data_IF_723658392724
#
_entry.id   IF_723658392724
#
_cell.length_a   1.000
_cell.length_b   1.000
_cell.length_c   1.000
_cell.angle_alpha   90.00
_cell.angle_beta   90.00
_cell.angle_gamma   90.00
#
_symmetry.space_group_name_H-M   'P 1'
#
loop_
_entity.id
_entity.type
_entity.pdbx_description
1 polymer ?
#
# COMPACT_ATOMS: atom_id res chain seq x y z
N UNK A 1 -32.93 17.89 11.72
CA UNK A 1 -33.26 17.46 10.85
C UNK A 1 -33.90 15.78 10.97
N UNK A 2 -32.80 14.88 10.86
CA UNK A 2 -32.89 13.10 11.21
C UNK A 2 -34.20 12.91 12.19
N UNK A 3 -34.10 13.43 13.42
CA UNK A 3 -35.12 13.39 14.52
C UNK A 3 -36.64 14.17 13.90
N UNK A 4 -36.19 15.47 12.92
CA UNK A 4 -37.80 15.62 12.69
C UNK A 4 -38.45 15.24 12.06
N UNK A 5 -37.61 14.24 10.53
CA UNK A 5 -37.96 13.64 9.40
C UNK A 5 -38.58 12.24 10.66
N UNK A 6 -38.09 11.70 11.52
CA UNK A 6 -38.66 10.24 11.80
C UNK A 6 -39.34 11.00 13.05
N UNK A 7 -39.60 11.85 13.72
CA UNK A 7 -41.44 12.00 14.06
C UNK A 7 -42.46 12.53 13.41
N UNK A 8 -42.37 12.71 12.24
CA UNK A 8 -43.03 12.90 10.91
C UNK A 8 -43.83 11.37 10.21
N UNK A 9 -42.31 10.15 10.54
CA UNK A 9 -42.72 8.97 9.74
C UNK A 9 -43.09 7.94 10.64
N UNK A 10 -42.81 7.86 11.93
CA UNK A 10 -42.99 7.11 13.13
C UNK A 10 -44.11 7.40 13.56
N UNK A 11 -45.02 6.12 13.62
CA UNK A 11 -46.51 6.30 14.23
C UNK A 11 -46.45 6.76 15.87
N UNK A 12 -45.76 6.66 17.02
CA UNK A 12 -45.55 7.24 18.29
C UNK A 12 -44.28 8.26 18.46
N UNK A 13 -43.46 7.96 17.34
CA UNK A 13 -42.53 9.50 17.43
C UNK A 13 -41.06 8.82 18.04
N UNK A 14 -41.35 7.45 18.99
CA UNK A 14 -39.99 7.09 19.47
C UNK A 14 -38.69 6.92 19.22
N UNK A 15 -38.77 6.69 18.07
CA UNK A 15 -37.94 6.17 16.79
C UNK A 15 -36.71 7.39 17.12
N UNK A 16 -37.25 8.70 16.84
CA UNK A 16 -36.35 9.82 17.32
C UNK A 16 -35.61 10.09 18.11
N UNK A 17 -35.54 9.29 19.21
CA UNK A 17 -35.43 9.37 20.56
C UNK A 17 -33.85 8.15 20.02
N UNK A 18 -33.95 7.09 19.00
CA UNK A 18 -32.73 6.50 18.72
C UNK A 18 -31.76 7.25 18.07
N UNK A 19 -31.62 8.68 17.34
CA UNK A 19 -31.34 9.66 16.92
C UNK A 19 -30.12 10.18 17.69
N UNK A 20 -29.10 9.74 18.09
CA UNK A 20 -27.96 10.14 18.98
C UNK A 20 -26.90 11.34 18.17
N UNK A 21 -26.53 12.56 19.17
CA UNK A 21 -25.54 13.42 18.61
C UNK A 21 -24.13 13.47 19.21
N UNK A 22 -23.54 13.35 18.12
CA UNK A 22 -22.16 13.00 18.66
C UNK A 22 -21.49 12.52 17.69
N UNK A 23 -19.71 11.95 17.50
CA UNK A 23 -19.15 11.52 16.50
C UNK A 23 -19.29 9.99 17.09
N UNK A 24 -19.60 8.86 15.94
CA UNK A 24 -19.54 7.51 16.05
C UNK A 24 -18.47 6.66 16.17
N UNK A 25 -17.09 7.58 15.96
CA UNK A 25 -16.28 6.97 16.22
C UNK A 25 -15.17 7.11 17.41
N UNK A 26 -15.45 8.68 18.37
CA UNK A 26 -14.63 8.90 19.80
C UNK A 26 -15.98 9.14 20.77
N UNK A 27 -17.62 8.93 20.28
CA UNK A 27 -18.34 9.00 21.04
C UNK A 27 -19.63 7.70 20.70
N UNK A 28 -19.63 6.73 21.44
CA UNK A 28 -20.21 5.43 20.91
C UNK A 28 -21.43 5.74 21.65
N UNK A 29 -22.46 6.54 20.95
CA UNK A 29 -23.85 6.50 21.61
C UNK A 29 -24.99 5.06 21.84
N UNK A 30 -24.07 4.09 21.03
CA UNK A 30 -24.84 2.86 21.37
C UNK A 30 -24.30 1.76 21.51
N UNK A 31 -23.26 2.25 22.78
CA UNK A 31 -21.95 1.51 22.46
C UNK A 31 -22.40 0.07 23.71
N UNK A 32 -24.06 -0.28 24.22
CA UNK A 32 -24.45 -1.31 24.89
C UNK A 32 -25.28 -2.26 23.67
N UNK A 33 -26.12 -1.61 23.08
CA UNK A 33 -26.31 -2.15 21.81
C UNK A 33 -25.72 -2.94 20.27
N UNK A 34 -26.47 -4.00 20.02
CA UNK A 34 -26.27 -4.70 18.77
C UNK A 34 -27.46 -5.03 18.14
N UNK A 35 -27.07 -5.44 16.51
CA UNK A 35 -28.52 -4.75 15.74
C UNK A 35 -28.68 -6.10 14.38
N UNK A 36 -29.89 -6.45 13.89
CA UNK A 36 -29.88 -7.37 13.39
C UNK A 36 -29.45 -7.03 11.79
N UNK A 37 -29.60 -5.63 11.37
CA UNK A 37 -29.48 -5.07 10.24
C UNK A 37 -28.52 -3.69 10.48
N UNK A 38 -27.63 -3.51 10.12
CA UNK A 38 -26.73 -2.41 9.72
C UNK A 38 -26.61 -1.79 8.76
N UNK A 39 -27.41 -0.48 7.99
CA UNK A 39 -27.04 -0.03 6.64
C UNK A 39 -26.76 1.57 6.96
N UNK A 40 -25.56 2.14 6.45
CA UNK A 40 -24.62 3.18 6.25
C UNK A 40 -24.24 3.19 4.83
N UNK A 41 -24.30 4.80 5.05
CA UNK A 41 -23.36 5.32 3.09
C UNK A 41 -22.10 6.65 4.66
N UNK A 42 -21.30 6.33 5.03
CA UNK A 42 -20.20 7.06 6.22
C UNK A 42 -19.82 8.36 4.84
N UNK A 43 -19.06 9.20 5.44
CA UNK A 43 -18.35 10.11 4.36
C UNK A 43 -17.55 9.71 4.12
N UNK A 44 -17.03 9.48 2.58
CA UNK A 44 -15.98 9.07 2.33
C UNK A 44 -14.47 10.12 1.85
N UNK A 45 -13.62 9.39 1.96
CA UNK A 45 -12.42 10.24 2.10
C UNK A 45 -12.38 10.99 3.79
N UNK A 46 -12.56 10.90 4.58
CA UNK A 46 -13.24 12.45 5.65
C UNK A 46 -11.86 12.03 6.47
N UNK A 47 -11.23 12.61 6.78
CA UNK A 47 -10.69 13.25 7.58
C UNK A 47 -10.76 12.60 9.31
N UNK A 48 -9.92 11.85 9.90
CA UNK A 48 -10.79 11.69 11.50
C UNK A 48 -9.80 11.91 12.18
N UNK A 49 -9.20 13.37 12.40
CA UNK A 49 -7.59 13.81 12.79
C UNK A 49 -8.38 14.27 14.74
N UNK A 50 -9.61 14.62 14.76
CA UNK A 50 -10.83 14.64 15.79
C UNK A 50 -11.09 13.88 16.31
N UNK A 51 -10.83 12.57 16.27
CA UNK A 51 -10.83 10.97 16.82
C UNK A 51 -9.71 10.27 16.78
N UNK A 52 -8.57 10.74 16.79
CA UNK A 52 -7.52 10.23 16.77
C UNK A 52 -7.27 9.35 17.88
N UNK A 53 -6.75 10.50 19.14
CA UNK A 53 -6.27 9.84 20.15
C UNK A 53 -7.52 9.42 21.37
N UNK A 54 -8.81 9.24 20.85
CA UNK A 54 -9.50 8.27 21.19
C UNK A 54 -10.14 6.85 20.63
N UNK A 55 -9.61 6.98 19.43
CA UNK A 55 -9.38 5.95 18.45
C UNK A 55 -8.42 4.95 18.42
N UNK A 56 -7.08 5.29 18.96
CA UNK A 56 -5.75 5.05 18.82
C UNK A 56 -5.54 4.51 20.44
N UNK A 57 -6.33 5.21 21.21
CA UNK A 57 -6.85 4.36 23.10
C UNK A 57 -7.36 3.04 22.66
N UNK A 58 -8.38 3.47 21.86
CA UNK A 58 -9.46 1.86 22.07
C UNK A 58 -8.30 0.92 21.04
N UNK A 59 -8.09 1.47 20.29
CA UNK A 59 -6.93 0.26 19.00
C UNK A 59 -6.18 -0.52 20.07
N UNK A 60 -5.51 -0.09 21.33
CA UNK A 60 -4.81 -0.83 21.92
C UNK A 60 -5.19 -1.78 22.76
N UNK A 61 -6.61 -1.76 23.29
CA UNK A 61 -7.28 -2.97 23.70
C UNK A 61 -7.56 -3.70 22.95
N UNK A 62 -7.24 -5.45 23.29
CA UNK A 62 -7.56 -6.41 22.70
C UNK A 62 -9.06 -6.65 22.57
N UNK A 63 -9.76 -6.98 21.53
CA UNK A 63 -11.14 -7.15 21.11
C UNK A 63 -11.96 -5.87 21.01
N UNK A 64 -11.48 -4.77 21.26
CA UNK A 64 -11.67 -3.45 20.69
C UNK A 64 -12.28 -3.31 19.55
N UNK A 65 -13.45 -2.29 19.48
CA UNK A 65 -13.47 -2.35 17.65
C UNK A 65 -12.86 -1.76 16.88
N UNK A 66 -11.72 -0.83 17.19
CA UNK A 66 -10.46 -0.29 16.46
C UNK A 66 -9.56 -1.72 16.38
N UNK A 67 -9.19 -2.74 17.22
CA UNK A 67 -8.28 -3.54 17.51
C UNK A 67 -7.54 -4.29 16.57
N UNK A 68 -8.42 -4.51 15.01
CA UNK A 68 -7.68 -4.93 14.21
C UNK A 68 -6.87 -4.15 13.30
N UNK A 69 -6.92 -2.94 13.91
CA UNK A 69 -5.85 -1.77 13.18
C UNK A 69 -6.57 -0.90 13.10
N UNK A 70 -5.84 0.75 13.02
CA UNK A 70 -6.08 1.98 12.43
C UNK A 70 -5.56 2.04 10.76
N UNK A 71 -6.79 3.10 9.58
CA UNK A 71 -5.79 3.23 8.86
C UNK A 71 -5.49 4.36 9.13
N UNK A 72 -4.84 4.78 7.81
CA UNK A 72 -4.31 6.64 7.81
C UNK A 72 -5.03 7.80 7.99
N UNK A 73 -4.68 8.77 8.66
CA UNK A 73 -5.29 9.98 9.12
C UNK A 73 -6.45 10.47 8.63
N UNK A 74 -6.26 10.74 6.97
CA UNK A 74 -6.77 11.41 6.02
C UNK A 74 -7.92 10.55 5.42
N UNK A 75 -8.35 9.22 5.88
CA UNK A 75 -9.50 7.97 5.48
C UNK A 75 -9.95 7.72 6.77
N UNK A 76 -11.08 7.81 7.31
CA UNK A 76 -11.75 6.89 7.98
C UNK A 76 -12.84 6.22 7.81
N UNK A 77 -12.88 5.60 6.62
CA UNK A 77 -13.74 4.89 6.04
C UNK A 77 -14.00 3.42 6.37
N UNK A 78 -12.54 2.89 7.04
CA UNK A 78 -12.78 1.67 7.61
C UNK A 78 -12.96 1.26 9.15
N UNK A 79 -12.68 2.39 9.63
CA UNK A 79 -13.48 3.11 11.22
C UNK A 79 -14.83 2.61 11.43
N UNK A 80 -15.42 3.13 10.17
CA UNK A 80 -16.67 2.59 10.39
C UNK A 80 -17.32 1.31 10.02
N UNK A 81 -16.67 0.74 9.10
CA UNK A 81 -16.86 -0.85 9.08
C UNK A 81 -16.63 -1.61 10.24
N UNK A 82 -15.68 -1.13 11.09
CA UNK A 82 -14.83 -1.42 12.18
C UNK A 82 -16.01 -1.66 12.76
N UNK A 83 -16.65 -0.03 13.59
CA UNK A 83 -17.56 0.10 14.41
C UNK A 83 -18.73 -0.92 14.31
N UNK A 84 -19.40 -0.69 12.70
CA UNK A 84 -20.65 -1.87 12.30
C UNK A 84 -20.14 -3.12 12.39
N UNK A 85 -19.04 -3.73 12.54
CA UNK A 85 -18.85 -5.41 12.95
C UNK A 85 -19.29 -5.15 14.13
N UNK A 86 -18.50 -4.23 15.01
CA UNK A 86 -18.48 -4.85 16.61
C UNK A 86 -20.24 -4.51 16.81
N UNK A 87 -20.61 -3.83 16.18
CA UNK A 87 -22.29 -3.63 16.93
C UNK A 87 -23.12 -4.97 16.05
N UNK A 88 -22.52 -6.04 15.64
CA UNK A 88 -23.34 -6.92 15.21
C UNK A 88 -23.50 -8.37 16.21
N UNK A 89 -24.98 -9.05 16.23
CA UNK A 89 -25.01 -9.56 17.16
C UNK A 89 -23.99 -11.06 17.18
N UNK A 90 -24.04 -11.50 17.92
CA UNK A 90 -23.28 -12.95 18.04
C UNK A 90 -23.85 -13.58 16.97
N UNK A 91 -23.27 -14.88 16.60
CA UNK A 91 -24.05 -15.53 15.48
C UNK A 91 -24.92 -16.64 16.64
N UNK A 92 -24.19 -17.12 17.91
CA UNK A 92 -25.41 -17.48 18.70
C UNK A 92 -27.12 -17.06 18.84
N UNK A 93 -26.69 -16.00 18.76
CA UNK A 93 -28.67 -15.36 18.25
C UNK A 93 -28.99 -14.61 17.33
N UNK A 94 -28.46 -16.00 16.08
CA UNK A 94 -28.59 -15.63 14.81
C UNK A 94 -28.05 -14.35 13.46
N UNK A 95 -26.86 -13.81 14.08
CA UNK A 95 -25.93 -13.09 13.83
C UNK A 95 -26.26 -11.41 13.49
N UNK A 96 -25.63 -10.87 12.05
CA UNK A 96 -27.04 -9.81 11.68
C UNK A 96 -25.67 -9.62 10.43
N UNK A 97 -26.65 -8.39 9.49
CA UNK A 97 -26.40 -8.79 7.86
C UNK A 97 -26.12 -6.76 7.74
N UNK A 98 -24.45 -6.48 7.49
CA UNK A 98 -23.90 -5.04 6.70
C UNK A 98 -23.93 -4.59 5.77
N UNK A 99 -24.76 -3.64 5.11
CA UNK A 99 -24.50 -3.05 4.11
C UNK A 99 -24.07 -1.68 4.55
N UNK A 100 -22.54 -1.38 4.04
CA UNK A 100 -22.15 0.03 3.82
C UNK A 100 -21.71 0.37 2.63
N UNK A 101 -22.15 1.32 1.91
CA UNK A 101 -21.50 2.56 0.63
C UNK A 101 -19.90 2.82 1.29
N UNK A 102 -19.09 2.46 0.24
CA UNK A 102 -17.77 3.48 0.38
C UNK A 102 -17.41 3.56 -1.19
N UNK A 103 -16.42 4.56 -0.81
CA UNK A 103 -15.47 4.45 -2.45
C UNK A 103 -14.15 3.75 -2.54
N UNK A 104 -13.74 3.63 -3.61
CA UNK A 104 -12.75 2.25 -3.82
C UNK A 104 -11.63 2.20 -3.47
N UNK A 105 -11.25 3.62 -1.86
CA UNK A 105 -9.92 3.40 -1.20
C UNK A 105 -10.17 1.93 -0.40
N UNK A 106 -11.26 2.06 0.35
CA UNK A 106 -10.47 0.73 1.30
C UNK A 106 -10.74 -0.98 1.00
N UNK A 107 -10.71 -0.77 -0.71
CA UNK A 107 -10.60 -2.05 -1.07
C UNK A 107 -8.54 -2.69 -1.37
N UNK A 108 -8.24 -1.70 -1.64
CA UNK A 108 -6.76 -1.58 -1.85
C UNK A 108 -5.77 -1.15 -1.64
N UNK A 109 -6.03 0.31 -0.82
CA UNK A 109 -5.06 1.08 0.36
C UNK A 109 -4.65 0.44 1.12
N UNK A 110 -3.28 0.65 1.43
CA UNK A 110 -2.72 0.15 2.26
C UNK A 110 -1.77 -1.29 2.17
N UNK A 111 -0.27 -0.98 1.93
CA UNK A 111 0.66 -1.98 1.96
C UNK A 111 0.63 -3.34 3.29
N UNK A 112 1.12 -4.28 3.40
CA UNK A 112 0.67 -5.72 3.88
C UNK A 112 1.51 -5.50 5.26
N UNK A 113 0.93 -5.10 6.35
CA UNK A 113 0.84 -5.39 8.03
C UNK A 113 0.55 -3.48 7.98
N UNK A 114 -0.17 -3.09 7.02
CA UNK A 114 -0.59 -1.44 7.24
C UNK A 114 -1.86 -1.79 7.86
N UNK A 115 -2.38 -0.73 8.58
CA UNK A 115 -3.63 -0.67 9.42
C UNK A 115 -4.96 -1.03 8.20
N UNK A 116 -4.90 -0.73 7.28
CA UNK A 116 -5.80 -1.06 6.48
C UNK A 116 -5.79 -2.06 5.78
N UNK A 117 -5.18 -2.69 5.54
CA UNK A 117 -4.33 -4.12 4.94
C UNK A 117 -4.91 -4.68 6.07
N UNK A 118 -4.40 -5.11 7.38
CA UNK A 118 -4.83 -5.52 8.50
C UNK A 118 -6.24 -5.53 8.86
N UNK A 119 -7.17 -4.78 9.09
CA UNK A 119 -8.77 -4.78 8.63
C UNK A 119 -9.11 -5.18 7.62
N UNK A 120 -8.55 -5.19 6.79
CA UNK A 120 -9.17 -6.26 5.60
C UNK A 120 -9.07 -7.49 5.64
N UNK A 121 -7.68 -8.26 6.09
CA UNK A 121 -7.28 -9.19 6.82
C UNK A 121 -8.15 -10.04 8.17
N UNK A 122 -8.59 -8.90 9.04
CA UNK A 122 -9.67 -9.31 9.45
C UNK A 122 -10.69 -9.63 9.52
N UNK A 123 -11.26 -9.23 8.34
CA UNK A 123 -12.52 -9.04 7.78
C UNK A 123 -12.48 -10.78 7.08
N UNK A 124 -11.63 -10.72 6.44
CA UNK A 124 -11.80 -11.77 5.40
C UNK A 124 -11.40 -12.97 5.84
N UNK A 125 -10.32 -12.90 7.04
CA UNK A 125 -9.71 -14.40 7.98
C UNK A 125 -11.09 -14.15 8.94
N UNK A 126 -12.10 -14.00 9.27
CA UNK A 126 -12.97 -14.05 9.75
C UNK A 126 -14.32 -14.58 9.32
N UNK A 127 -14.06 -14.63 7.92
CA UNK A 127 -15.15 -14.96 6.78
C UNK A 127 -16.49 -13.91 6.73
N UNK A 128 -16.37 -12.72 7.15
CA UNK A 128 -17.48 -11.63 7.23
C UNK A 128 -18.00 -11.27 6.04
N UNK A 129 -16.82 -11.42 4.97
CA UNK A 129 -17.44 -10.18 3.82
C UNK A 129 -17.91 -11.44 2.88
N UNK A 130 -18.71 -11.07 2.51
CA UNK A 130 -19.92 -11.81 1.55
C UNK A 130 -19.92 -11.55 0.05
N UNK A 131 -19.71 -10.03 -0.14
CA UNK A 131 -20.30 -9.48 -1.01
C UNK A 131 -19.51 -8.00 -1.25
N UNK A 132 -19.30 -7.71 -2.40
CA UNK A 132 -18.69 -5.96 -3.49
C UNK A 132 -19.63 -6.22 -4.36
N UNK A 133 -20.28 -5.14 -4.14
CA UNK A 133 -20.90 -4.90 -5.70
C UNK A 133 -20.60 -3.62 -6.31
N UNK A 134 -19.93 -3.27 -7.21
CA UNK A 134 -19.45 -2.14 -8.18
C UNK A 134 -20.88 -1.67 -8.14
N UNK A 135 -21.02 -0.12 -7.68
CA UNK A 135 -22.41 0.39 -8.51
C UNK A 135 -22.24 1.56 -9.47
N UNK A 136 -22.93 1.78 -10.04
CA UNK A 136 -22.61 3.21 -11.57
C UNK A 136 -22.09 4.17 -10.80
N UNK A 137 -20.92 4.73 -11.53
CA UNK A 137 -20.82 6.17 -11.64
C UNK A 137 -21.93 7.72 -11.58
N UNK A 138 -21.37 8.82 -10.84
CA UNK A 138 -22.29 9.53 -11.29
C UNK A 138 -23.94 9.30 -10.28
N UNK A 139 -24.23 8.75 -9.29
CA UNK A 139 -24.82 8.11 -8.60
C UNK A 139 -25.42 9.33 -7.58
N UNK A 140 -24.28 9.86 -6.83
CA UNK A 140 -24.21 10.47 -5.70
C UNK A 140 -24.33 12.78 -6.14
N UNK A 141 -25.10 13.31 -5.38
CA UNK A 141 -24.89 14.76 -5.86
C UNK A 141 -23.54 15.46 -5.75
N UNK A 142 -23.00 15.15 -4.87
CA UNK A 142 -21.13 15.45 -4.33
C UNK A 142 -20.45 14.61 -5.04
N UNK A 143 -20.53 13.66 -6.04
CA UNK A 143 -19.44 13.29 -6.31
C UNK A 143 -19.80 12.09 -7.18
N UNK A 144 -18.86 12.18 -8.90
CA UNK A 144 -18.69 11.10 -10.01
C UNK A 144 -17.97 9.69 -9.58
N UNK A 145 -17.38 9.65 -8.26
CA UNK A 145 -16.19 8.62 -7.87
C UNK A 145 -17.13 7.03 -7.84
N UNK A 146 -16.48 5.89 -8.44
CA UNK A 146 -16.99 4.76 -8.67
C UNK A 146 -17.01 4.69 -6.94
N UNK A 147 -18.57 3.64 -6.12
CA UNK A 147 -18.25 3.46 -5.38
C UNK A 147 -19.00 1.74 -5.18
N UNK A 148 -19.31 1.14 -4.03
CA UNK A 148 -19.08 0.28 -3.68
C UNK A 148 -20.21 -0.32 -2.85
N UNK A 149 -20.78 -0.98 -2.66
CA UNK A 149 -21.36 -2.01 -1.16
C UNK A 149 -20.93 -2.81 -1.06
N UNK A 150 -20.68 -3.20 0.41
CA UNK A 150 -19.53 -3.50 0.85
C UNK A 150 -21.22 -4.71 1.80
N UNK A 151 -20.89 -6.10 1.12
CA UNK A 151 -22.00 -6.77 2.13
C UNK A 151 -21.59 -7.66 2.86
N UNK A 152 -21.62 -7.64 4.42
CA UNK A 152 -21.22 -8.71 5.40
C UNK A 152 -22.26 -9.03 6.34
N UNK A 153 -21.77 -10.39 6.55
CA UNK A 153 -22.56 -11.41 7.70
C UNK A 153 -21.84 -12.08 8.51
N UNK A 154 -21.84 -11.86 9.70
CA UNK A 154 -21.27 -13.30 10.26
C UNK A 154 -21.71 -14.51 10.25
N UNK A 155 -22.92 -14.77 10.05
CA UNK A 155 -23.71 -16.16 10.02
C UNK A 155 -24.00 -15.95 8.36
N UNK A 156 -22.87 -16.48 7.68
CA UNK A 156 -22.92 -16.71 6.02
C UNK A 156 -23.93 -18.67 6.38
N UNK A 157 -24.62 -18.12 4.74
CA UNK A 157 -24.72 -19.64 4.40
C UNK A 157 -23.82 -20.43 3.79
N UNK A 158 -24.01 -22.07 3.97
CA UNK A 158 -23.05 -23.05 3.97
C UNK A 158 -22.29 -22.77 2.57
N UNK A 159 -23.09 -22.55 1.47
CA UNK A 159 -22.66 -22.48 0.19
C UNK A 159 -21.68 -21.11 0.07
N UNK A 160 -21.59 -20.10 1.17
CA UNK A 160 -20.80 -19.42 0.75
C UNK A 160 -19.43 -18.69 2.00
N UNK A 161 -19.82 -19.97 2.63
CA UNK A 161 -18.88 -20.12 3.75
C UNK A 161 -17.26 -20.37 3.33
N UNK A 162 -16.19 -19.49 3.39
CA UNK A 162 -14.91 -18.95 2.83
C UNK A 162 -15.08 -18.44 1.62
N UNK A 163 -16.03 -18.22 0.71
CA UNK A 163 -16.09 -17.28 -0.55
C UNK A 163 -16.48 -15.90 0.13
N UNK A 164 -16.30 -14.98 -1.26
CA UNK A 164 -16.91 -13.99 -1.48
C UNK A 164 -17.21 -13.49 -3.36
N UNK A 165 -18.01 -12.90 -2.99
CA UNK A 165 -18.60 -12.70 -4.70
C UNK A 165 -18.87 -11.14 -5.07
N UNK A 166 -18.13 -11.13 -6.20
CA UNK A 166 -17.75 -9.64 -6.69
C UNK A 166 -18.62 -9.53 -7.81
N UNK A 167 -19.57 -8.41 -7.77
CA UNK A 167 -20.57 -7.76 -8.44
C UNK A 167 -20.29 -6.43 -9.45
N UNK A 168 -20.12 -6.33 -10.84
CA UNK A 168 -20.28 -5.58 -11.18
C UNK A 168 -21.93 -5.07 -11.67
N UNK A 169 -22.17 -4.11 -11.49
CA UNK A 169 -22.92 -3.42 -11.41
C UNK A 169 -23.12 -1.70 -11.84
N UNK A 170 -21.45 -1.75 -12.41
CA UNK A 170 -21.26 -0.14 -13.01
C UNK A 170 -22.56 0.35 -14.50
N UNK A 171 -22.98 -0.70 -14.99
CA UNK A 171 -23.75 -0.66 -16.37
C UNK A 171 -25.34 -0.94 -16.11
N UNK A 172 -25.89 -0.64 -14.83
CA UNK A 172 -27.42 -1.10 -14.49
C UNK A 172 -27.68 0.21 -13.59
N UNK A 173 -27.97 0.99 -14.80
CA UNK A 173 -28.57 2.40 -14.41
C UNK A 173 -29.31 2.87 -15.93
N UNK A 174 -30.46 4.14 -15.36
CA UNK A 174 -31.15 4.79 -16.15
C UNK A 174 -30.54 6.12 -16.57
N UNK A 175 -30.28 7.30 -17.07
CA UNK A 175 -29.79 7.85 -17.70
C UNK A 175 -31.14 9.48 -16.89
N UNK A 176 -30.42 10.15 -15.75
CA UNK A 176 -31.53 11.02 -14.78
C UNK A 176 -32.08 12.36 -16.29
N UNK A 177 -33.02 12.31 -15.93
CA UNK A 177 -34.19 13.57 -17.30
C UNK A 177 -33.28 15.03 -16.86
N UNK A 178 -32.74 15.25 -15.41
CA UNK A 178 -32.07 16.52 -14.90
C UNK A 178 -31.29 15.83 -14.33
N UNK A 179 -29.76 16.53 -14.65
CA UNK A 179 -28.90 16.50 -13.87
C UNK A 179 -28.78 16.76 -12.37
N UNK A 180 -28.32 16.44 -11.27
CA UNK A 180 -28.38 17.03 -10.17
C UNK A 180 -27.16 17.05 -9.26
N UNK A 181 -26.24 18.16 -9.60
CA UNK A 181 -25.12 18.27 -9.26
C UNK A 181 -24.44 17.10 -10.05
N UNK A 182 -23.47 16.39 -9.71
CA UNK A 182 -22.50 15.25 -10.11
C UNK A 182 -23.64 14.15 -10.23
N UNK A 183 -24.56 13.68 -9.96
CA UNK A 183 -25.81 12.74 -10.00
C UNK A 183 -26.29 13.40 -11.58
N UNK A 184 -26.07 12.15 -12.87
CA UNK A 184 -26.00 12.09 -14.03
C UNK A 184 -27.21 10.55 -14.15
N UNK A 185 -27.11 9.79 -13.60
CA UNK A 185 -27.44 8.47 -13.58
C UNK A 185 -28.71 8.04 -12.44
N UNK A 186 -29.30 7.25 -12.55
CA UNK A 186 -30.37 6.72 -11.46
C UNK A 186 -30.07 4.92 -11.79
N UNK A 187 -30.46 4.18 -10.74
CA UNK A 187 -30.71 2.70 -10.52
C UNK A 187 -32.43 2.70 -10.43
N UNK A 188 -32.92 1.85 -12.06
CA UNK A 188 -34.28 1.69 -11.81
C UNK A 188 -34.67 0.72 -10.91
N UNK A 189 -36.10 0.52 -10.66
CA UNK A 189 -36.48 -0.88 -9.36
C UNK A 189 -36.02 -2.30 -10.01
N UNK A 190 -36.06 -2.43 -12.11
CA UNK A 190 -35.76 -3.46 -12.35
C UNK A 190 -34.02 -3.98 -12.24
N UNK A 191 -33.49 -2.44 -12.00
CA UNK A 191 -31.94 -2.96 -11.76
C UNK A 191 -31.68 -3.45 -10.73
N UNK A 192 -32.48 -2.61 -9.37
CA UNK A 192 -32.43 -2.96 -8.02
C UNK A 192 -32.84 -4.91 -7.90
N UNK A 193 -33.91 -5.42 -8.58
CA UNK A 193 -34.40 -6.44 -8.70
C UNK A 193 -33.40 -7.36 -9.33
N UNK A 194 -32.63 -7.28 -10.45
CA UNK A 194 -31.64 -8.13 -11.05
C UNK A 194 -30.66 -7.99 -10.12
N UNK A 195 -29.90 -6.84 -9.63
CA UNK A 195 -28.35 -6.88 -8.94
C UNK A 195 -29.00 -7.82 -7.48
N UNK A 196 -30.15 -7.82 -7.22
CA UNK A 196 -30.42 -8.68 -5.88
C UNK A 196 -30.34 -10.21 -5.95
N UNK A 197 -31.20 -9.78 -7.03
CA UNK A 197 -31.19 -12.05 -7.89
C UNK A 197 -29.68 -12.42 -8.13
N UNK A 198 -28.97 -11.60 -8.50
CA UNK A 198 -27.81 -11.87 -8.89
C UNK A 198 -27.06 -12.36 -7.92
N UNK A 199 -27.06 -11.31 -6.78
CA UNK A 199 -26.45 -11.38 -5.72
C UNK A 199 -26.89 -12.65 -4.51
N UNK A 200 -28.59 -12.68 -4.57
CA UNK A 200 -29.03 -14.01 -4.52
C UNK A 200 -28.93 -15.44 -4.44
N UNK A 201 -28.25 -15.72 -6.13
CA UNK A 201 -28.48 -17.09 -7.09
C UNK A 201 -26.60 -17.28 -6.55
N UNK A 202 -25.78 -16.65 -6.16
CA UNK A 202 -24.55 -16.99 -6.18
C UNK A 202 -24.16 -17.57 -6.61
N UNK A 203 -24.01 -17.42 -8.15
CA UNK A 203 -24.01 -18.13 -9.33
C UNK A 203 -22.68 -17.43 -10.17
N UNK A 204 -21.64 -17.69 -10.98
CA UNK A 204 -20.81 -17.33 -11.84
C UNK A 204 -21.33 -16.74 -12.93
N UNK A 205 -20.84 -15.21 -13.51
CA UNK A 205 -21.37 -14.53 -14.64
C UNK A 205 -20.87 -13.83 -15.33
N UNK A 206 -20.56 -13.03 -16.34
CA UNK A 206 -19.85 -11.88 -16.74
C UNK A 206 -19.61 -10.68 -15.54
N UNK A 207 -20.80 -10.47 -14.70
CA UNK A 207 -21.18 -9.37 -13.47
C UNK A 207 -20.72 -9.94 -12.78
N UNK A 208 -20.70 -11.08 -12.13
CA UNK A 208 -20.65 -11.84 -11.11
C UNK A 208 -19.59 -13.17 -10.60
N UNK A 209 -18.55 -12.75 -10.04
CA UNK A 209 -16.91 -13.69 -9.72
C UNK A 209 -17.51 -14.08 -8.23
N UNK A 210 -16.84 -15.16 -8.20
CA UNK A 210 -16.70 -16.02 -6.99
C UNK A 210 -15.50 -16.13 -6.51
N UNK A 211 -14.71 -15.68 -5.51
CA UNK A 211 -13.60 -16.29 -5.67
C UNK A 211 -13.64 -16.49 -3.47
N UNK A 212 -12.27 -17.43 -3.38
CA UNK A 212 -11.70 -18.22 -2.05
C UNK A 212 -11.31 -16.64 -1.27
N UNK A 213 -11.75 -16.66 -0.09
CA UNK A 213 -11.29 -15.61 0.60
C UNK A 213 -10.09 -15.12 0.72
N UNK A 214 -8.98 -16.30 0.17
CA UNK A 214 -7.73 -16.13 0.25
C UNK A 214 -7.24 -15.78 -0.93
N UNK A 215 -7.94 -15.70 -2.47
CA UNK A 215 -7.66 -15.19 -3.45
C UNK A 215 -7.52 -13.80 -3.45
N UNK A 216 -7.66 -13.14 -2.68
CA UNK A 216 -7.74 -11.69 -2.22
C UNK A 216 -6.36 -11.46 -1.72
N UNK A 217 -5.54 -12.34 -1.00
CA UNK A 217 -4.60 -12.52 0.18
C UNK A 217 -2.97 -12.20 -0.74
N UNK A 218 -1.93 -11.69 0.19
CA UNK A 218 -0.90 -12.28 -0.59
C UNK A 218 0.37 -12.09 0.45
N UNK A 219 1.65 -12.67 0.40
CA UNK A 219 2.84 -12.65 1.29
C UNK A 219 3.85 -11.75 0.65
N UNK A 220 3.86 -10.42 1.32
CA UNK A 220 4.86 -10.14 1.03
C UNK A 220 6.08 -9.81 1.33
N UNK A 221 7.34 -10.69 0.51
CA UNK A 221 8.40 -10.83 0.44
C UNK A 221 9.86 -9.60 -0.05
N UNK A 222 11.00 -9.60 0.88
CA UNK A 222 11.62 -9.08 0.50
C UNK A 222 12.90 -9.42 -0.26
N UNK A 223 12.93 -9.13 -1.32
CA UNK A 223 13.97 -9.54 -2.36
C UNK A 223 15.39 -8.67 -2.15
N UNK A 224 16.11 -9.57 -1.82
CA UNK A 224 17.52 -8.82 -1.51
C UNK A 224 18.39 -9.73 -2.88
N UNK A 225 19.33 -8.22 -3.30
CA UNK A 225 20.47 -8.29 -4.53
C UNK A 225 21.53 -8.43 -3.71
N UNK A 226 22.98 -8.98 -4.25
CA UNK A 226 24.17 -9.06 -3.38
C UNK A 226 24.50 -7.49 -3.80
N UNK A 227 25.32 -6.74 -2.88
CA UNK A 227 26.10 -5.42 -2.60
C UNK A 227 27.44 -6.12 -3.64
N UNK A 228 27.49 -5.13 -4.70
CA UNK A 228 28.74 -5.08 -5.52
C UNK A 228 29.38 -3.24 -5.43
N UNK A 229 30.48 -3.48 -5.11
CA UNK A 229 31.81 -1.98 -4.81
C UNK A 229 33.07 -2.35 -5.89
N UNK A 230 33.22 -1.28 -6.34
CA UNK A 230 34.56 -1.01 -6.73
C UNK A 230 34.97 0.05 -5.94
N UNK A 231 36.31 -0.08 -5.51
CA UNK A 231 37.19 0.86 -4.69
C UNK A 231 37.82 1.59 -5.40
N UNK A 232 38.33 2.94 -5.16
CA UNK A 232 39.65 3.49 -5.95
C UNK A 232 39.79 4.46 -5.14
N UNK A 233 41.35 5.04 -4.87
CA UNK A 233 41.51 6.36 -4.21
C UNK A 233 41.86 7.52 -5.30
N UNK A 234 40.58 7.62 -6.11
CA UNK A 234 41.13 8.80 -7.22
C UNK A 234 40.66 10.35 -6.15
N UNK A 235 40.83 11.02 -7.24
CA UNK A 235 41.16 12.48 -6.91
C UNK A 235 39.18 13.02 -6.25
N UNK A 236 38.06 12.88 -7.17
CA UNK A 236 36.96 12.95 -6.38
C UNK A 236 36.18 12.30 -5.67
N UNK A 237 36.63 10.92 -5.51
CA UNK A 237 36.54 9.68 -4.44
C UNK A 237 36.98 10.62 -2.68
N UNK A 238 38.53 10.52 -3.02
CA UNK A 238 39.08 11.30 -1.62
C UNK A 238 38.46 12.62 -1.60
N UNK A 239 37.81 13.65 -2.20
CA UNK A 239 36.81 14.89 -2.00
C UNK A 239 35.46 14.73 -1.03
N UNK A 240 34.82 13.01 -1.51
CA UNK A 240 33.75 12.61 -1.00
C UNK A 240 34.21 12.13 0.52
N UNK A 241 35.32 12.18 0.59
CA UNK A 241 35.67 11.25 1.77
C UNK A 241 35.24 12.28 3.06
N UNK A 242 35.92 14.02 2.96
CA UNK A 242 35.73 15.04 3.49
C UNK A 242 34.40 15.38 3.79
N UNK A 243 33.50 15.21 2.98
CA UNK A 243 31.91 15.22 3.56
C UNK A 243 31.55 14.19 4.01
N UNK A 244 32.02 13.10 4.51
CA UNK A 244 31.55 12.03 5.54
C UNK A 244 31.97 12.73 7.30
N UNK A 245 30.91 12.21 7.71
CA UNK A 245 30.37 12.84 9.03
C UNK A 245 31.65 12.44 9.97
N UNK A 246 31.69 11.18 10.02
CA UNK A 246 32.89 10.80 10.97
C UNK A 246 34.62 10.88 10.33
N UNK A 247 34.73 11.04 9.05
CA UNK A 247 35.85 11.93 8.91
C UNK A 247 35.98 13.64 9.64
N UNK A 248 34.86 13.81 9.13
CA UNK A 248 34.78 15.48 9.39
C UNK A 248 34.67 15.80 11.25
N UNK A 249 34.15 14.98 11.68
CA UNK A 249 33.96 15.07 13.06
C UNK A 249 35.36 14.75 13.86
N UNK A 250 36.41 14.52 13.14
CA UNK A 250 38.20 14.34 13.68
C UNK A 250 38.55 15.81 13.82
N UNK A 251 38.20 16.46 13.37
CA UNK A 251 38.81 17.47 13.70
C UNK A 251 37.39 18.44 14.85
N UNK A 252 36.70 18.11 15.63
CA UNK A 252 35.56 18.68 16.25
C UNK A 252 35.89 17.90 17.47
N UNK A 253 35.66 19.25 18.81
CA UNK A 253 35.87 18.57 20.31
C UNK A 253 34.70 18.96 21.10
N UNK A 254 34.38 18.35 21.57
CA UNK A 254 33.36 18.33 22.41
C UNK A 254 33.58 18.47 23.92
N UNK A 255 34.84 19.02 24.34
CA UNK A 255 35.76 19.34 25.83
C UNK A 255 35.06 20.82 26.39
N UNK A 256 35.03 20.87 27.68
CA UNK A 256 34.32 22.78 27.88
C UNK A 256 35.56 23.36 27.93
N UNK A 257 36.63 22.72 27.98
CA UNK A 257 38.07 23.62 28.05
C UNK A 257 38.43 23.90 26.54
N UNK A 258 38.71 25.47 26.69
CA UNK A 258 39.49 26.04 25.83
C UNK A 258 40.75 25.29 25.31
N UNK A 259 41.17 25.27 26.10
CA UNK A 259 42.91 24.97 25.75
C UNK A 259 42.96 22.64 25.01
N UNK A 260 42.13 22.25 25.81
CA UNK A 260 41.86 21.07 25.81
C UNK A 260 40.84 21.02 24.18
N UNK A 261 40.09 21.58 23.83
CA UNK A 261 39.26 21.88 22.25
C UNK A 261 40.46 22.17 21.43
N UNK A 262 41.41 22.74 21.84
CA UNK A 262 42.28 23.30 20.79
C UNK A 262 43.02 22.03 20.46
N UNK A 263 43.93 21.40 21.49
CA UNK A 263 45.05 20.27 21.16
C UNK A 263 43.74 18.87 20.23
N UNK A 264 42.60 19.27 20.61
CA UNK A 264 42.17 17.65 20.34
C UNK A 264 41.82 18.15 18.44
N UNK A 265 41.58 19.42 18.51
CA UNK A 265 41.15 20.16 17.19
C UNK A 265 42.29 20.05 16.13
N UNK A 266 43.23 20.32 16.95
CA UNK A 266 44.59 19.89 16.35
C UNK A 266 45.12 18.84 15.76
N UNK A 267 44.90 17.64 16.88
CA UNK A 267 45.51 16.46 16.33
C UNK A 267 44.55 15.93 15.38
N UNK A 268 43.31 16.21 15.30
CA UNK A 268 42.30 15.66 14.47
C UNK A 268 42.51 15.79 12.94
N UNK A 269 42.77 17.30 12.98
CA UNK A 269 43.17 18.18 11.48
C UNK A 269 44.41 17.57 11.17
N UNK A 270 45.10 17.10 12.09
CA UNK A 270 46.88 16.25 11.37
C UNK A 270 46.19 15.46 11.22
N UNK A 271 45.64 14.63 12.18
CA UNK A 271 45.16 12.86 11.60
C UNK A 271 44.52 12.74 10.14
N UNK A 272 43.72 14.26 9.86
CA UNK A 272 42.79 13.95 8.31
C UNK A 272 43.91 13.97 7.64
N UNK A 273 44.92 15.08 7.61
CA UNK A 273 45.96 15.63 6.47
C UNK A 273 47.03 14.31 6.26
N UNK A 274 46.77 13.28 7.17
CA UNK A 274 47.64 12.27 7.33
C UNK A 274 47.24 11.19 6.50
N UNK A 275 45.71 10.98 6.81
CA UNK A 275 44.78 9.93 5.66
C UNK A 275 44.95 10.26 4.01
N UNK A 276 44.72 11.68 4.75
CA UNK A 276 44.34 12.38 2.78
C UNK A 276 45.67 12.42 2.22
N UNK A 277 46.99 12.62 2.66
CA UNK A 277 48.33 12.32 2.16
C UNK A 277 48.77 10.90 1.98
N UNK A 278 48.14 9.69 2.97
CA UNK A 278 48.12 8.58 2.53
C UNK A 278 47.39 7.59 0.98
N UNK A 279 45.97 8.55 1.10
CA UNK A 279 45.15 8.44 -0.19
C UNK A 279 45.49 9.04 -1.50
N UNK A 280 46.02 9.92 -1.59
CA UNK A 280 46.84 10.54 -2.54
C UNK A 280 48.14 9.98 -2.92
N UNK A 281 48.30 9.08 -2.22
CA UNK A 281 49.95 8.34 -2.59
C UNK A 281 49.15 6.90 -3.09
N UNK A 282 48.00 7.10 -3.12
CA UNK A 282 47.52 5.34 -3.75
C UNK A 282 47.66 5.34 -4.87
N UNK A 283 48.26 4.19 -5.94
CA UNK A 283 47.99 3.96 -7.28
C UNK A 283 46.45 4.64 -8.31
N UNK A 284 46.86 5.22 -8.89
CA UNK A 284 45.32 5.05 -9.91
C UNK A 284 45.34 3.35 -10.49
N UNK A 285 44.24 2.45 -9.27
CA UNK A 285 43.96 1.13 -9.78
C UNK A 285 42.42 0.83 -8.83
N UNK A 286 41.80 0.50 -9.88
CA UNK A 286 40.34 0.33 -10.24
C UNK A 286 40.69 -0.97 -9.22
N UNK A 287 39.90 -1.42 -8.10
CA UNK A 287 39.59 -2.71 -7.08
C UNK A 287 38.46 -3.45 -7.38
N UNK A 288 38.32 -3.99 -7.76
CA UNK A 288 36.74 -4.94 -8.29
C UNK A 288 35.94 -6.04 -6.68
N UNK A 289 37.21 -6.01 -6.00
CA UNK A 289 37.46 -6.77 -4.62
C UNK A 289 37.47 -5.80 -3.39
N UNK A 290 36.87 -5.98 -2.30
CA UNK A 290 36.65 -5.23 -0.98
C UNK A 290 38.10 -6.10 -0.20
N UNK A 291 38.10 -6.95 -0.46
CA UNK A 291 39.17 -7.65 0.88
C UNK A 291 40.41 -7.39 -0.12
N UNK A 292 40.34 -6.81 -1.34
CA UNK A 292 41.94 -6.59 -1.97
C UNK A 292 41.87 -4.88 -1.39
N UNK A 293 41.74 -4.31 -1.78
CA UNK A 293 41.48 -2.97 -1.49
C UNK A 293 41.81 -2.84 0.24
N UNK A 294 40.64 -3.25 0.97
CA UNK A 294 41.23 -3.73 2.66
C UNK A 294 42.50 -3.27 2.69
N UNK A 295 43.22 -5.08 2.04
CA UNK A 295 44.42 -4.98 2.11
C UNK A 295 45.33 -4.04 2.33
N UNK A 296 45.56 -3.25 1.22
CA UNK A 296 46.23 -2.57 0.77
C UNK A 296 46.05 -1.29 1.37
N UNK A 297 44.83 -0.99 1.86
CA UNK A 297 44.47 0.31 2.81
C UNK A 297 45.02 0.06 4.27
N UNK A 298 45.15 -1.20 4.63
CA UNK A 298 45.88 -1.44 6.19
C UNK A 298 47.03 -1.21 6.05
N UNK A 299 47.83 -2.02 4.97
CA UNK A 299 49.35 -1.78 4.81
C UNK A 299 49.52 -0.66 4.42
N UNK A 300 49.49 0.21 4.00
CA UNK A 300 49.93 1.84 3.72
C UNK A 300 49.45 2.45 5.21
N UNK A 301 47.94 2.24 5.70
CA UNK A 301 47.91 3.09 7.29
C UNK A 301 48.73 2.41 8.50
N UNK A 302 49.35 0.72 7.87
CA UNK A 302 50.37 0.83 9.18
C UNK A 302 51.34 0.68 9.30
N UNK A 303 51.88 1.31 7.65
CA UNK A 303 53.21 1.62 7.17
C UNK A 303 53.47 2.93 7.72
N UNK A 304 52.58 3.76 7.49
CA UNK A 304 52.58 5.07 8.38
C UNK A 304 52.26 5.26 10.09
N UNK A 305 51.86 4.31 10.04
CA UNK A 305 51.89 4.34 11.81
C UNK A 305 50.73 4.83 12.29
N UNK A 306 49.12 4.66 11.54
CA UNK A 306 48.62 5.52 11.75
C UNK A 306 47.20 3.91 12.12
N UNK A 307 46.68 4.20 13.27
CA UNK A 307 45.02 3.32 13.73
C UNK A 307 43.99 3.67 13.79
N UNK A 308 43.25 3.18 12.85
CA UNK A 308 41.79 3.57 12.47
C UNK A 308 41.02 3.60 12.69
N UNK A 309 39.99 4.48 13.48
CA UNK A 309 38.53 3.97 14.39
C UNK A 309 37.57 3.58 13.59
N UNK A 310 36.85 2.79 14.12
CA UNK A 310 35.74 2.00 12.86
C UNK A 310 35.10 2.89 12.22
N UNK A 311 34.63 3.96 12.80
CA UNK A 311 33.63 4.56 12.27
C UNK A 311 34.45 5.22 10.96
N UNK A 312 35.67 5.97 11.19
CA UNK A 312 36.76 6.50 10.12
C UNK A 312 37.07 6.08 8.96
N UNK A 313 37.56 4.52 9.53
CA UNK A 313 37.63 3.23 8.40
C UNK A 313 36.32 3.16 7.54
N UNK A 314 34.93 3.29 8.25
CA UNK A 314 33.94 2.71 7.69
C UNK A 314 33.66 4.03 6.01
N UNK A 315 33.61 5.41 6.76
CA UNK A 315 33.93 6.34 6.32
C UNK A 315 34.78 6.59 5.15
N UNK A 316 35.68 5.69 4.92
CA UNK A 316 37.09 5.38 4.16
C UNK A 316 36.52 5.41 3.26
N UNK A 317 36.10 3.52 3.52
CA UNK A 317 35.59 2.47 2.54
C UNK A 317 34.34 3.20 1.52
N UNK A 318 33.47 3.78 2.54
CA UNK A 318 32.40 4.38 1.86
C UNK A 318 32.39 5.43 0.38
N UNK A 319 33.55 6.36 1.56
CA UNK A 319 33.79 7.53 0.67
C UNK A 319 34.71 6.89 -1.12
N UNK A 320 35.39 6.07 -1.36
CA UNK A 320 36.17 5.12 -1.88
C UNK A 320 35.52 4.10 -2.94
N UNK A 321 34.11 4.07 -2.45
CA UNK A 321 33.41 3.02 -2.98
C UNK A 321 32.55 3.70 -4.14
N UNK A 322 32.18 2.77 -5.25
CA UNK A 322 30.67 2.73 -6.72
C UNK A 322 30.22 1.65 -6.48
N UNK A 323 29.10 2.12 -7.03
CA UNK A 323 28.17 0.58 -7.27
C UNK A 323 29.08 -0.25 -8.56
N UNK A 324 28.80 -0.67 -8.63
CA UNK A 324 29.63 -1.61 -9.85
C UNK A 324 28.94 -2.89 -10.22
N UNK A 325 28.10 -3.80 -11.16
CA UNK A 325 27.78 -4.97 -11.15
C UNK A 325 28.75 -5.91 -11.89
N UNK A 326 30.32 -5.50 -12.53
CA UNK A 326 31.16 -6.44 -13.06
C UNK A 326 32.02 -6.43 -11.64
N UNK A 327 31.76 -5.77 -10.28
CA UNK A 327 32.45 -6.48 -8.63
C UNK A 327 32.40 -7.37 -8.25
N UNK A 328 32.90 -7.77 -7.65
CA UNK A 328 32.71 -8.86 -6.64
C UNK A 328 31.87 -8.64 -5.56
N UNK A 329 31.32 -9.56 -5.10
CA UNK A 329 29.69 -9.23 -4.33
C UNK A 329 31.13 -9.43 -2.61
N UNK A 330 30.08 -8.02 -1.83
CA UNK A 330 30.50 -7.92 -1.07
C UNK A 330 30.07 -8.87 0.34
N UNK A 331 30.55 -9.80 0.94
CA UNK A 331 30.95 -10.60 1.50
C UNK A 331 30.79 -9.56 3.42
N UNK A 332 29.93 -10.19 3.90
CA UNK A 332 30.10 -10.12 5.92
C UNK A 332 31.20 -10.76 6.43
N UNK A 333 31.21 -10.69 7.83
CA UNK A 333 31.83 -11.52 8.48
C UNK A 333 31.51 -12.92 8.09
N UNK A 334 30.65 -13.55 8.17
CA UNK A 334 30.50 -14.94 8.17
C UNK A 334 30.65 -15.27 6.75
N UNK A 335 30.94 -14.49 5.77
CA UNK A 335 31.22 -15.13 4.76
C UNK A 335 29.61 -14.83 3.44
N UNK A 336 28.18 -14.21 4.08
CA UNK A 336 27.55 -13.88 3.71
C UNK A 336 27.53 -12.71 2.37
N UNK A 337 26.67 -12.89 1.66
CA UNK A 337 26.63 -11.64 0.59
C UNK A 337 25.75 -10.24 1.46
N UNK A 338 26.33 -9.28 1.52
CA UNK A 338 25.65 -7.94 2.02
C UNK A 338 24.23 -7.72 1.23
N UNK A 339 23.76 -7.11 1.17
CA UNK A 339 22.54 -6.54 0.65
C UNK A 339 22.78 -5.37 0.27
N UNK A 340 22.47 -4.85 -1.08
CA UNK A 340 22.75 -3.54 -1.76
C UNK A 340 21.21 -3.06 -1.41
N UNK A 341 20.98 -1.86 -0.62
CA UNK A 341 19.76 -1.51 -0.10
C UNK A 341 19.10 -0.65 -1.55
N UNK A 342 19.70 -0.10 -2.42
CA UNK A 342 19.50 0.52 -3.53
C UNK A 342 19.43 -0.46 -4.37
N UNK A 343 19.29 -1.79 -4.54
CA UNK A 343 18.97 -2.37 -5.34
C UNK A 343 17.60 -3.57 -4.75
N UNK A 344 17.36 -3.15 -3.00
CA UNK A 344 16.42 -4.58 -2.84
C UNK A 344 14.77 -3.93 -3.12
N UNK A 345 14.09 -4.93 -3.64
CA UNK A 345 12.75 -5.12 -4.44
C UNK A 345 11.99 -5.66 -3.21
N UNK A 346 10.81 -5.79 -3.00
CA UNK A 346 9.59 -6.81 -2.71
C UNK A 346 8.54 -7.21 -4.15
N UNK A 347 8.28 -8.69 -3.17
CA UNK A 347 7.48 -9.49 -3.75
C UNK A 347 6.11 -9.39 -3.50
N UNK A 348 5.09 -10.16 -4.79
CA UNK A 348 3.84 -9.92 -3.65
C UNK A 348 3.53 -11.39 -4.25
N UNK A 349 3.83 -12.53 -3.08
CA UNK A 349 3.67 -13.94 -3.40
C UNK A 349 1.71 -13.95 -3.53
N UNK A 350 0.83 -14.37 -3.94
CA UNK A 350 -0.54 -15.17 -3.83
C UNK A 350 -0.45 -16.02 -2.45
N UNK A 351 -1.29 -15.86 -1.62
CA UNK A 351 -1.22 -16.76 -0.93
C UNK A 351 -1.32 -18.38 -0.86
N UNK A 352 -2.07 -18.83 -1.97
CA UNK A 352 -2.06 -19.89 -2.56
C UNK A 352 -1.00 -20.74 -3.05
N UNK A 353 0.11 -20.18 -3.03
CA UNK A 353 1.51 -20.37 -3.38
C UNK A 353 2.12 -20.41 -2.50
N UNK A 354 3.18 -21.68 -2.78
CA UNK A 354 4.50 -21.65 -2.01
C UNK A 354 5.50 -20.52 -2.26
N UNK A 355 6.26 -19.48 -1.45
CA UNK A 355 7.13 -18.95 -1.55
C UNK A 355 8.42 -18.91 -2.12
N UNK A 356 8.70 -20.28 -2.26
CA UNK A 356 10.29 -20.90 -2.98
C UNK A 356 9.66 -21.14 -4.36
N UNK A 357 8.24 -21.70 -4.60
CA UNK A 357 8.17 -21.97 -6.03
C UNK A 357 7.70 -20.82 -6.77
N UNK A 358 7.47 -19.61 -6.31
CA UNK A 358 7.39 -18.18 -6.56
C UNK A 358 8.64 -17.58 -7.15
N UNK A 359 9.41 -17.66 -6.34
CA UNK A 359 10.45 -17.20 -6.34
C UNK A 359 10.89 -17.81 -7.36
N UNK A 360 11.72 -18.61 -7.41
CA UNK A 360 12.16 -19.47 -8.63
C UNK A 360 11.67 -19.41 -9.72
N UNK A 361 10.44 -19.44 -9.68
CA UNK A 361 9.62 -19.79 -11.36
C UNK A 361 9.93 -17.65 -11.93
N UNK A 362 9.77 -17.03 -10.75
CA UNK A 362 8.96 -15.19 -11.70
C UNK A 362 10.40 -14.35 -11.24
N UNK A 363 11.51 -14.80 -9.87
CA UNK A 363 12.47 -13.81 -9.25
C UNK A 363 13.72 -14.43 -10.37
N UNK A 364 14.32 -15.73 -9.29
CA UNK A 364 15.68 -16.20 -10.24
C UNK A 364 15.55 -16.04 -12.05
N UNK A 365 14.77 -16.24 -13.03
CA UNK A 365 15.07 -15.95 -14.25
C UNK A 365 15.66 -14.81 -14.61
N UNK A 366 15.16 -13.75 -13.93
CA UNK A 366 15.38 -12.55 -14.15
C UNK A 366 16.58 -11.89 -13.08
N UNK A 367 16.61 -12.39 -11.87
CA UNK A 367 18.03 -11.72 -10.64
C UNK A 367 18.61 -12.94 -9.89
N UNK A 368 19.51 -13.88 -10.80
CA UNK A 368 20.18 -15.16 -10.91
C UNK A 368 20.66 -15.34 -9.51
N UNK A 369 21.15 -14.00 -8.77
CA UNK A 369 21.84 -13.80 -7.66
C UNK A 369 20.95 -13.25 -6.70
N UNK A 370 19.44 -12.99 -6.90
CA UNK A 370 18.66 -12.63 -5.36
C UNK A 370 18.74 -13.59 -4.52
N UNK A 371 18.52 -12.99 -3.67
CA UNK A 371 17.77 -14.14 -2.30
C UNK A 371 16.48 -13.60 -1.53
N UNK A 372 15.66 -14.41 -0.71
CA UNK A 372 14.74 -13.98 -0.26
C UNK A 372 15.08 -13.52 1.38
N UNK A 373 15.09 -12.15 1.49
CA UNK A 373 15.38 -11.46 3.39
C UNK A 373 14.29 -12.48 4.26
N UNK A 374 15.46 -13.03 5.12
CA UNK A 374 14.73 -14.40 6.58
C UNK A 374 14.58 -13.04 7.47
N UNK A 375 14.96 -11.78 7.45
CA UNK A 375 14.78 -10.92 8.52
C UNK A 375 13.04 -10.28 8.29
N UNK A 376 12.35 -10.12 7.39
CA UNK A 376 11.11 -9.48 7.81
C UNK A 376 10.32 -10.74 7.93
N UNK A 377 9.15 -10.72 8.78
CA UNK A 377 8.36 -11.60 9.21
C UNK A 377 7.30 -11.25 9.59
N UNK A 378 5.86 -12.03 9.71
CA UNK A 378 4.54 -11.91 9.94
C UNK A 378 3.84 -11.65 11.15
N UNK A 379 3.70 -10.20 12.05
CA UNK A 379 3.47 -10.74 13.18
C UNK A 379 2.21 -11.36 14.06
N UNK A 380 1.58 -12.17 12.96
CA UNK A 380 0.58 -13.05 13.84
C UNK A 380 0.89 -14.48 13.54
N UNK A 381 1.82 -14.90 12.06
CA UNK A 381 2.12 -16.41 12.01
C UNK A 381 4.04 -16.58 12.07
N UNK A 382 4.33 -15.21 12.22
CA UNK A 382 5.79 -15.73 12.48
C UNK A 382 6.84 -16.05 11.57
N UNK A 383 6.19 -16.43 10.13
CA UNK A 383 6.53 -17.15 8.45
C UNK A 383 7.38 -15.50 8.11
N UNK A 384 7.66 -15.92 6.90
CA UNK A 384 8.82 -15.27 6.36
C UNK A 384 7.54 -13.88 5.56
N UNK A 385 8.14 -12.90 5.43
CA UNK A 385 6.97 -11.69 4.94
C UNK A 385 6.35 -11.30 5.40
N UNK A 386 5.15 -10.53 5.24
CA UNK A 386 4.08 -10.21 5.99
C UNK A 386 2.70 -9.89 4.75
N UNK A 387 1.98 -10.40 5.32
CA UNK A 387 0.23 -10.81 4.77
C UNK A 387 -0.29 -9.51 4.87
N UNK A 388 -0.46 -9.57 3.54
CA UNK A 388 -1.30 -8.19 2.91
C UNK A 388 -2.64 -8.99 2.29
N UNK A 389 -3.64 -8.19 2.31
CA UNK A 389 -4.91 -8.65 1.65
C UNK A 389 -5.39 -6.94 0.84
N UNK A 390 -6.25 -7.38 -0.25
CA UNK A 390 -6.38 -6.27 -1.61
C UNK A 390 -7.64 -6.82 -2.20
N UNK A 391 -8.01 -5.98 -2.55
CA UNK A 391 -9.59 -6.75 -3.82
C UNK A 391 -9.32 -5.44 -4.77
N UNK A 392 -8.76 -6.07 -5.79
CA UNK A 392 -8.29 -5.41 -6.82
C UNK A 392 -9.46 -5.27 -7.60
N UNK A 393 -10.72 -5.14 -7.42
CA UNK A 393 -11.83 -5.01 -8.11
C UNK A 393 -12.03 -5.51 -9.63
N UNK A 394 -11.15 -3.81 -10.41
CA UNK A 394 -11.27 -3.75 -11.69
C UNK A 394 -10.30 -4.82 -12.63
N UNK A 395 -9.46 -5.49 -11.93
CA UNK A 395 -8.86 -6.57 -12.37
C UNK A 395 -9.26 -7.59 -12.76
N UNK A 396 -10.44 -8.31 -11.76
CA UNK A 396 -11.63 -9.02 -12.10
C UNK A 396 -12.62 -9.14 -13.38
N UNK A 397 -12.82 -7.48 -13.90
CA UNK A 397 -13.86 -7.22 -14.53
C UNK A 397 -12.93 -6.73 -15.72
N UNK A 398 -11.75 -6.81 -15.95
CA UNK A 398 -10.79 -6.01 -17.15
C UNK A 398 -11.25 -7.40 -18.03
N UNK A 399 -12.00 -6.95 -19.38
CA UNK A 399 -11.75 -7.05 -20.51
C UNK A 399 -10.74 -6.87 -21.75
N UNK A 400 -9.79 -7.23 -21.65
CA UNK A 400 -8.69 -6.60 -23.07
C UNK A 400 -9.43 -6.42 -24.25
N UNK A 401 -9.52 -5.49 -24.79
CA UNK A 401 -9.68 -4.86 -25.90
C UNK A 401 -8.49 -4.90 -26.59
N UNK A 402 -8.34 -5.58 -28.14
CA UNK A 402 -7.45 -5.12 -28.51
C UNK A 402 -7.37 -3.99 -29.41
N UNK A 403 -5.92 -2.93 -29.71
CA UNK A 403 -5.93 -1.79 -30.33
C UNK A 403 -6.84 -2.27 -31.96
N UNK A 404 -7.78 -1.44 -32.16
CA UNK A 404 -8.37 -1.24 -33.70
C UNK A 404 -7.12 -1.65 -34.36
N UNK A 405 -7.34 -2.08 -35.53
CA UNK A 405 -6.27 -2.67 -36.75
C UNK A 405 -6.10 -1.18 -37.08
N UNK A 406 -4.99 -0.71 -37.89
CA UNK A 406 -4.73 0.24 -38.59
C UNK A 406 -5.64 0.35 -39.66
N UNK A 407 -6.13 -0.59 -40.67
CA UNK A 407 -6.79 -0.33 -41.54
C UNK A 407 -8.57 0.06 -40.92
N UNK A 408 -8.99 -0.10 -39.83
CA UNK A 408 -9.88 0.13 -39.36
C UNK A 408 -9.76 1.59 -38.43
N UNK A 409 -8.78 1.89 -38.55
CA UNK A 409 -8.12 3.29 -38.00
C UNK A 409 -8.38 4.37 -39.76
N UNK A 410 -7.62 3.38 -40.26
CA UNK A 410 -7.88 4.66 -41.90
C UNK A 410 -8.96 4.45 -42.13
N UNK A 411 -9.90 3.73 -42.14
CA UNK A 411 -11.36 3.86 -42.66
C UNK A 411 -12.33 4.99 -41.69
N UNK A 412 -11.84 4.97 -41.03
CA UNK A 412 -12.68 5.91 -39.71
C UNK A 412 -12.36 6.95 -40.56
N UNK A 413 -10.96 7.61 -40.42
CA UNK A 413 -10.36 8.22 -40.88
C UNK A 413 -11.00 9.08 -42.53
N UNK A 414 -11.21 8.20 -43.33
CA UNK A 414 -11.85 8.87 -43.92
C UNK A 414 -12.80 8.80 -44.25
N UNK A 415 -13.78 8.40 -43.37
CA UNK A 415 -15.31 8.35 -43.15
C UNK A 415 -15.49 9.95 -42.48
N UNK A 416 -14.73 10.21 -41.44
CA UNK A 416 -14.52 11.43 -40.91
C UNK A 416 -14.44 12.58 -42.01
N UNK A 417 -13.44 11.97 -43.07
CA UNK A 417 -12.58 13.09 -44.15
C UNK A 417 -14.17 13.86 -45.28
N UNK A 418 -14.54 11.99 -45.21
CA UNK A 418 -16.06 12.73 -45.82
C UNK A 418 -17.24 13.75 -45.69
N UNK A 419 -17.44 13.40 -44.10
CA UNK A 419 -18.34 13.67 -43.65
C UNK A 419 -17.75 15.51 -43.82
N UNK A 420 -16.69 15.72 -43.17
CA UNK A 420 -16.06 16.85 -43.18
C UNK A 420 -16.25 17.50 -44.67
N UNK A 421 -15.69 17.13 -45.71
CA UNK A 421 -16.08 17.39 -47.37
C UNK A 421 -17.65 17.92 -47.54
N UNK A 422 -18.35 17.05 -47.39
CA UNK A 422 -19.56 16.81 -47.27
C UNK A 422 -20.42 18.17 -46.61
N UNK A 423 -20.26 18.41 -45.35
CA UNK A 423 -20.62 19.50 -45.18
C UNK A 423 -19.95 20.94 -45.56
N UNK A 424 -18.64 21.07 -45.88
CA UNK A 424 -18.07 22.03 -46.54
C UNK A 424 -18.72 22.13 -47.97
N UNK A 425 -19.37 21.38 -48.52
CA UNK A 425 -19.98 21.58 -50.13
C UNK A 425 -20.76 22.01 -50.11
N UNK A 426 -21.75 21.51 -48.84
CA UNK A 426 -23.43 22.13 -48.29
C UNK A 426 -23.32 23.25 -48.10
N UNK A 427 -22.36 24.04 -47.17
CA UNK A 427 -21.77 25.58 -46.93
C UNK A 427 -21.77 26.19 -48.22
N UNK A 428 -20.96 25.77 -49.20
CA UNK A 428 -20.26 26.36 -50.37
C UNK A 428 -21.48 26.78 -51.08
N UNK A 429 -22.79 25.52 -51.06
CA UNK A 429 -24.10 25.63 -52.43
C UNK A 429 -25.14 26.06 -52.02
N UNK A 430 -24.88 27.05 -50.95
CA UNK A 430 -25.65 27.94 -49.51
C UNK A 430 -25.43 29.17 -49.54
N UNK A 431 -24.25 29.89 -50.02
CA UNK A 431 -23.55 30.96 -50.51
C UNK A 431 -23.64 31.33 -51.87
#
# INVERSE_FOLDING_TARGET
>A
MCKSDLYMKSVDGKDAENIKFGSTLSQDQHSDKTFDYLLANPPYGKDWKRDKDAVETEAQKAGSRFSAGTPRISDGQLLFLQHMIARMKPETQGGSRVAIVMNGSPLFTGDAGSGESEIRRWILENDWLEAIIALPNDLFYNTGIATYIWVLTNHKAAERRGKVQLINASEFWLPMRKSLGSKRREISSEHIREITEIFQSFQPSEVSKIFDREDFGYRKITVERPLRLNFQASPERIERLKEQSAFASLAVSKKKSAEMKGIEKQAGKEQQRLILDILNSFPDTLYHDRGEFEKVLKKAMKTKGITLAPAVYKAILSALSEGDETANICLDKQGNPEPDTDLRDTENVPLKQDINDYFDREVLPHVTDAWISDTVRDIRDGALGKVGYEINFNRYFYKYQPPRTLEAIEADIKAVEGEILAMLTSLEERI
#
